data_IF_545905832706
#
_entry.id   IF_545905832706
#
_cell.length_a   1.000
_cell.length_b   1.000
_cell.length_c   1.000
_cell.angle_alpha   90.00
_cell.angle_beta   90.00
_cell.angle_gamma   90.00
#
_symmetry.space_group_name_H-M   'P 1'
#
loop_
_entity.id
_entity.type
_entity.pdbx_description
1 polymer ?
#
# COMPACT_ATOMS: atom_id res chain seq x y z
N UNK A 1 47.04 -36.18 -52.04
CA UNK A 1 46.32 -35.94 -50.83
C UNK A 1 46.25 -34.31 -50.24
N UNK A 2 45.81 -33.34 -50.64
CA UNK A 2 45.18 -32.54 -51.03
C UNK A 2 44.72 -31.39 -49.87
N UNK A 3 45.00 -30.21 -49.34
CA UNK A 3 45.52 -28.95 -49.41
C UNK A 3 44.09 -28.28 -49.24
N UNK A 4 44.04 -27.25 -47.92
CA UNK A 4 43.67 -26.15 -48.41
C UNK A 4 43.52 -25.26 -46.41
N UNK A 5 44.38 -24.60 -46.43
CA UNK A 5 44.26 -23.16 -47.09
C UNK A 5 43.35 -22.63 -46.18
N UNK A 6 43.27 -21.25 -45.23
CA UNK A 6 42.75 -20.64 -44.37
C UNK A 6 42.33 -18.94 -44.68
N UNK A 7 41.62 -18.93 -46.00
CA UNK A 7 41.74 -17.72 -46.40
C UNK A 7 41.37 -16.30 -45.52
N UNK A 8 42.39 -15.51 -45.46
CA UNK A 8 42.24 -13.90 -45.00
C UNK A 8 40.81 -13.64 -45.58
N UNK A 9 40.15 -12.90 -44.63
CA UNK A 9 39.30 -11.83 -45.14
C UNK A 9 39.16 -10.23 -44.19
N UNK A 10 40.49 -9.51 -44.34
CA UNK A 10 39.83 -8.16 -43.75
C UNK A 10 39.03 -7.82 -44.07
N UNK A 11 38.22 -6.39 -42.82
CA UNK A 11 37.55 -5.72 -43.39
C UNK A 11 38.06 -4.24 -42.95
N UNK A 12 38.51 -3.74 -43.69
CA UNK A 12 38.46 -2.21 -43.63
C UNK A 12 37.65 -0.90 -42.83
N UNK A 13 38.34 -0.23 -42.58
CA UNK A 13 37.39 1.03 -41.35
C UNK A 13 37.17 1.44 -42.90
N UNK A 14 36.62 2.53 -43.35
CA UNK A 14 36.24 3.26 -44.25
C UNK A 14 34.73 4.01 -44.04
N UNK A 15 34.82 5.64 -43.44
CA UNK A 15 33.70 6.51 -43.03
C UNK A 15 33.52 7.31 -44.22
N UNK A 16 32.08 7.81 -43.93
CA UNK A 16 31.89 9.04 -44.38
C UNK A 16 31.36 9.24 -45.78
N UNK A 17 29.67 9.26 -45.99
CA UNK A 17 28.81 10.35 -46.65
C UNK A 17 27.54 10.81 -45.63
N UNK A 18 27.37 11.57 -45.37
CA UNK A 18 26.44 12.73 -45.60
C UNK A 18 25.30 12.65 -45.36
N UNK A 19 24.25 11.98 -44.88
CA UNK A 19 23.08 12.80 -44.78
C UNK A 19 22.58 13.37 -43.75
N UNK A 20 22.73 14.98 -43.83
CA UNK A 20 22.20 16.24 -42.91
C UNK A 20 20.79 16.07 -42.86
N UNK A 21 19.78 15.34 -41.88
CA UNK A 21 18.70 15.47 -42.24
C UNK A 21 18.72 16.56 -41.09
N UNK A 22 17.91 17.87 -41.62
CA UNK A 22 17.82 19.09 -40.81
C UNK A 22 16.63 18.74 -38.96
N UNK A 23 17.48 18.87 -38.16
CA UNK A 23 16.31 18.86 -36.80
C UNK A 23 16.30 20.22 -36.72
N UNK A 24 14.55 19.68 -36.72
CA UNK A 24 13.39 20.82 -36.43
C UNK A 24 13.60 20.76 -35.48
N UNK A 25 13.77 22.28 -34.50
CA UNK A 25 13.28 22.17 -32.81
C UNK A 25 12.20 22.06 -32.48
N UNK A 26 11.70 20.82 -32.44
CA UNK A 26 10.35 20.36 -31.81
C UNK A 26 9.89 21.29 -30.17
N UNK A 27 9.48 22.43 -30.72
CA UNK A 27 8.40 22.87 -30.15
C UNK A 27 8.35 22.01 -27.99
N UNK A 28 8.84 22.89 -27.53
CA UNK A 28 8.91 22.78 -26.06
C UNK A 28 7.48 22.25 -25.52
N UNK A 29 6.90 21.03 -24.79
CA UNK A 29 6.09 20.44 -24.35
C UNK A 29 5.45 21.41 -23.43
N UNK A 30 4.61 22.42 -23.34
CA UNK A 30 4.09 23.24 -22.04
C UNK A 30 3.70 21.91 -21.03
N UNK A 31 4.36 21.96 -19.81
CA UNK A 31 3.64 20.78 -18.62
C UNK A 31 2.41 21.28 -18.68
N UNK A 32 2.13 20.21 -18.39
CA UNK A 32 0.36 19.84 -18.41
C UNK A 32 -0.17 20.94 -16.70
N UNK A 33 -0.55 22.02 -16.93
CA UNK A 33 -1.05 22.55 -15.90
C UNK A 33 -1.56 21.55 -15.05
N UNK A 34 -1.41 21.94 -13.52
CA UNK A 34 -2.22 21.51 -12.27
C UNK A 34 -3.79 21.67 -12.91
N UNK A 35 -4.10 20.47 -13.69
CA UNK A 35 -5.58 20.24 -13.29
C UNK A 35 -5.87 20.44 -12.34
N UNK A 36 -7.51 21.60 -11.76
CA UNK A 36 -7.86 21.79 -11.03
C UNK A 36 -8.53 20.10 -10.58
N UNK A 37 -7.82 19.98 -9.12
CA UNK A 37 -8.94 18.62 -8.66
C UNK A 37 -9.90 19.34 -7.80
N UNK A 38 -11.04 18.91 -8.70
CA UNK A 38 -12.62 19.04 -8.85
C UNK A 38 -12.48 19.00 -7.38
N UNK A 39 -13.48 20.09 -6.81
CA UNK A 39 -14.08 19.66 -4.97
C UNK A 39 -15.02 19.28 -5.62
N UNK A 40 -15.01 17.91 -5.16
CA UNK A 40 -16.37 17.05 -5.61
C UNK A 40 -16.94 16.99 -4.10
N UNK A 41 -18.09 17.40 -4.22
CA UNK A 41 -18.91 17.70 -2.88
C UNK A 41 -18.88 16.67 -1.71
N UNK A 42 -17.81 17.10 -0.79
CA UNK A 42 -17.43 16.19 0.63
C UNK A 42 -18.80 15.75 0.82
N UNK A 43 -18.93 14.08 0.30
CA UNK A 43 -20.39 13.45 0.95
C UNK A 43 -19.40 13.20 3.15
N UNK A 44 -20.14 14.24 3.63
CA UNK A 44 -19.54 13.96 4.90
C UNK A 44 -19.42 12.62 5.46
N UNK A 45 -18.32 11.84 5.63
CA UNK A 45 -18.01 10.06 6.32
C UNK A 45 -18.93 10.64 7.44
N UNK A 46 -19.20 9.47 8.12
CA UNK A 46 -19.65 9.48 9.61
C UNK A 46 -18.47 8.14 10.67
N UNK A 47 -18.15 8.40 11.54
CA UNK A 47 -17.20 7.20 12.18
C UNK A 47 -18.63 6.64 13.06
N UNK A 48 -18.29 5.25 12.94
CA UNK A 48 -19.35 4.11 13.56
C UNK A 48 -18.54 3.39 14.97
N UNK A 49 -17.35 3.03 14.59
CA UNK A 49 -16.28 3.07 15.49
C UNK A 49 -14.90 2.99 15.08
N UNK A 50 -14.23 3.05 16.19
CA UNK A 50 -12.94 2.80 16.42
C UNK A 50 -12.14 1.97 16.80
N UNK A 51 -10.74 1.69 16.52
CA UNK A 51 -10.00 1.01 17.99
C UNK A 51 -8.69 1.70 17.72
N UNK A 52 -7.83 1.56 19.02
CA UNK A 52 -6.23 2.02 18.84
C UNK A 52 -5.76 1.02 19.27
N UNK A 53 -4.46 1.62 18.95
CA UNK A 53 -3.32 0.77 19.69
C UNK A 53 -2.45 1.54 20.26
N UNK A 54 -1.72 1.59 21.42
CA UNK A 54 -1.59 0.82 22.20
C UNK A 54 -3.16 1.66 22.49
N UNK A 55 -3.69 1.08 23.78
CA UNK A 55 -4.67 1.19 25.01
C UNK A 55 -4.16 1.06 26.31
N UNK A 56 -4.67 1.64 27.43
CA UNK A 56 -4.13 1.17 28.92
C UNK A 56 -4.88 0.22 28.93
N UNK A 57 -3.29 -0.52 29.95
CA UNK A 57 -3.68 -2.06 29.71
C UNK A 57 -3.19 -3.18 28.97
N UNK A 58 -3.22 -2.83 27.41
CA UNK A 58 -2.16 -3.21 26.87
C UNK A 58 -0.88 -4.01 26.85
N UNK A 59 -0.73 -5.32 26.81
CA UNK A 59 1.23 -5.63 26.96
C UNK A 59 1.25 -5.41 25.61
N UNK A 60 2.03 -6.64 25.17
CA UNK A 60 2.76 -7.08 23.70
C UNK A 60 1.73 -7.42 22.92
N UNK A 61 1.76 -6.92 21.41
CA UNK A 61 0.83 -6.94 20.40
C UNK A 61 0.86 -8.68 19.94
N UNK A 62 -0.46 -9.65 20.09
CA UNK A 62 -0.34 -10.62 19.58
C UNK A 62 0.14 -11.02 18.26
N UNK A 63 0.60 -11.89 18.02
CA UNK A 63 1.05 -12.56 16.98
C UNK A 63 0.30 -13.02 15.93
N UNK A 64 0.37 -12.82 14.61
CA UNK A 64 -0.49 -13.46 13.61
C UNK A 64 0.29 -14.32 12.86
N UNK A 65 -0.33 -15.28 12.43
CA UNK A 65 0.56 -16.21 11.54
C UNK A 65 0.49 -16.18 10.54
N UNK A 66 1.80 -16.24 10.00
CA UNK A 66 2.94 -15.86 8.72
C UNK A 66 3.00 -14.60 8.84
N UNK A 67 2.74 -13.40 9.95
CA UNK A 67 3.55 -12.22 9.61
C UNK A 67 4.41 -12.41 11.15
N UNK A 68 5.97 -12.68 11.37
CA UNK A 68 6.67 -13.35 12.25
C UNK A 68 8.10 -12.18 12.32
N UNK A 69 8.08 -11.50 11.58
CA UNK A 69 9.32 -10.32 11.45
C UNK A 69 8.80 -9.58 12.25
N UNK A 70 7.48 -8.55 12.20
CA UNK A 70 7.50 -7.36 12.44
C UNK A 70 6.25 -6.88 12.61
N UNK A 71 6.16 -5.80 13.97
CA UNK A 71 5.04 -5.83 14.33
C UNK A 71 4.15 -5.11 13.76
N UNK A 72 4.29 -4.44 12.59
CA UNK A 72 3.55 -3.67 11.51
C UNK A 72 2.53 -4.17 11.63
N UNK A 73 1.92 -5.75 10.91
CA UNK A 73 1.16 -6.33 11.07
C UNK A 73 0.10 -7.03 11.58
N UNK A 74 0.67 -7.40 13.13
CA UNK A 74 0.20 -7.93 14.24
C UNK A 74 -0.57 -6.59 14.38
N UNK A 75 0.09 -5.34 14.72
CA UNK A 75 -0.64 -4.04 15.29
C UNK A 75 -1.90 -3.68 14.47
N UNK A 76 -1.54 -3.74 13.00
CA UNK A 76 -2.56 -3.62 12.17
C UNK A 76 -3.90 -4.77 12.23
N UNK A 77 -3.71 -5.94 12.77
CA UNK A 77 -4.75 -6.68 12.81
C UNK A 77 -5.27 -6.17 14.55
N UNK A 78 -4.54 -6.10 15.22
CA UNK A 78 -5.13 -5.34 16.40
C UNK A 78 -6.31 -4.18 16.35
N UNK A 79 -5.69 -3.54 15.99
CA UNK A 79 -6.59 -2.12 15.94
C UNK A 79 -7.79 -2.58 14.95
N UNK A 80 -8.19 -3.50 13.88
CA UNK A 80 -8.60 -3.45 12.75
C UNK A 80 -10.08 -4.86 14.05
N UNK A 81 -9.54 -6.09 14.73
CA UNK A 81 -10.05 -6.43 15.26
C UNK A 81 -11.07 -5.57 16.34
N UNK A 82 -10.35 -4.65 17.07
CA UNK A 82 -10.45 -3.85 17.74
C UNK A 82 -12.06 -3.02 17.76
N UNK A 83 -11.50 -2.44 16.10
CA UNK A 83 -13.07 -1.33 15.69
C UNK A 83 -13.83 -2.15 15.38
N UNK A 84 -14.10 -3.22 14.27
CA UNK A 84 -14.69 -3.90 14.07
C UNK A 84 -15.29 -5.04 14.75
N UNK A 85 -15.00 -5.43 16.13
CA UNK A 85 -15.77 -5.82 17.40
C UNK A 85 -16.62 -4.78 17.89
N UNK A 86 -15.73 -3.63 17.72
CA UNK A 86 -17.21 -2.55 18.55
C UNK A 86 -17.89 -2.15 17.63
N UNK A 87 -18.22 -2.49 16.41
CA UNK A 87 -18.47 -1.93 15.19
C UNK A 87 -19.82 -3.43 15.23
N UNK A 88 -19.50 -4.61 15.41
CA UNK A 88 -19.92 -5.68 15.03
C UNK A 88 -19.59 -6.69 16.13
N UNK A 89 -20.72 -7.83 16.42
CA UNK A 89 -20.28 -9.07 17.43
C UNK A 89 -19.44 -9.70 16.87
N UNK A 90 -19.17 -10.25 16.22
CA UNK A 90 -17.80 -11.61 15.56
C UNK A 90 -18.12 -11.80 14.14
N UNK A 91 -16.39 -11.93 13.87
CA UNK A 91 -16.49 -11.96 12.69
C UNK A 91 -16.68 -13.85 11.75
N UNK A 92 -17.15 -14.11 10.81
CA UNK A 92 -17.20 -12.80 9.64
C UNK A 92 -18.19 -12.77 9.86
N UNK A 93 -18.30 -11.54 8.69
CA UNK A 93 -19.31 -10.89 8.69
C UNK A 93 -20.17 -11.37 7.31
N UNK A 94 -21.98 -11.45 7.38
CA UNK A 94 -22.38 -11.73 6.39
C UNK A 94 -21.88 -11.45 4.74
N UNK A 95 -22.19 -12.28 3.53
CA UNK A 95 -21.78 -11.87 2.51
C UNK A 95 -23.06 -11.08 2.07
N UNK A 96 -21.84 -9.70 1.08
CA UNK A 96 -22.57 -8.65 0.77
C UNK A 96 -22.61 -7.34 1.70
N UNK A 97 -21.50 -7.32 2.28
CA UNK A 97 -21.11 -6.26 3.16
C UNK A 97 -20.52 -5.07 2.66
N UNK A 98 -19.97 -5.72 1.47
CA UNK A 98 -19.36 -4.72 1.01
C UNK A 98 -18.27 -3.28 1.57
N UNK A 99 -17.67 -3.97 2.58
CA UNK A 99 -16.44 -3.02 3.74
C UNK A 99 -15.23 -2.75 3.00
N UNK A 100 -15.06 -2.26 2.67
CA UNK A 100 -13.67 -1.81 2.35
C UNK A 100 -12.69 -1.34 3.48
N UNK A 101 -11.51 -1.83 2.82
CA UNK A 101 -10.40 -1.68 3.46
C UNK A 101 -9.22 -0.58 3.31
N UNK A 102 -9.06 0.25 3.52
CA UNK A 102 -7.80 1.48 3.54
C UNK A 102 -6.75 1.35 4.14
N UNK A 103 -6.22 1.07 4.44
CA UNK A 103 -4.76 1.00 5.10
C UNK A 103 -4.09 1.96 4.68
N UNK A 104 -2.98 2.73 5.25
CA UNK A 104 -2.91 4.22 5.22
C UNK A 104 -1.04 4.19 6.04
N UNK A 105 -0.35 4.15 5.04
CA UNK A 105 0.87 4.24 6.04
C UNK A 105 2.55 4.39 5.09
N UNK A 106 2.90 5.51 5.13
CA UNK A 106 4.00 7.05 4.89
C UNK A 106 5.29 5.24 4.57
N UNK A 107 5.25 5.01 5.14
CA UNK A 107 6.90 4.07 5.56
C UNK A 107 6.50 2.76 5.37
N UNK A 108 5.66 1.55 5.67
CA UNK A 108 5.32 0.30 5.55
C UNK A 108 5.99 -0.29 6.66
N UNK A 109 6.17 -1.59 6.21
CA UNK A 109 6.67 -2.39 7.17
C UNK A 109 8.54 -2.11 7.05
N UNK A 110 9.00 -1.19 7.72
CA UNK A 110 9.87 -0.17 8.07
C UNK A 110 11.04 -1.78 8.39
N UNK A 111 10.96 -2.71 9.42
CA UNK A 111 11.62 -3.39 10.41
C UNK A 111 11.97 -4.61 9.15
N UNK A 112 10.66 -4.93 8.37
CA UNK A 112 10.99 -6.16 6.95
C UNK A 112 11.92 -5.38 5.96
N UNK A 113 11.70 -3.52 5.18
CA UNK A 113 12.44 -3.08 4.41
C UNK A 113 13.99 -3.36 4.96
N UNK A 114 13.98 -2.97 6.39
CA UNK A 114 15.39 -3.14 6.84
C UNK A 114 16.13 -4.52 6.82
N UNK A 115 15.38 -5.30 7.15
CA UNK A 115 16.07 -6.86 6.68
C UNK A 115 16.51 -7.38 5.72
N UNK A 116 15.46 -6.74 4.39
CA UNK A 116 15.55 -7.37 2.79
C UNK A 116 16.96 -6.55 2.83
N UNK A 117 16.81 -4.99 2.77
CA UNK A 117 18.56 -4.32 2.60
C UNK A 117 19.39 -5.07 3.19
N UNK A 118 19.34 -5.05 4.36
CA UNK A 118 20.54 -5.81 5.60
C UNK A 118 21.07 -6.92 4.91
N UNK A 119 19.70 -8.24 4.49
CA UNK A 119 20.51 -9.32 3.70
C UNK A 119 20.82 -9.26 2.23
N UNK A 120 20.53 -8.14 1.48
CA UNK A 120 21.07 -7.97 0.40
C UNK A 120 22.44 -7.74 0.39
N UNK A 121 22.56 -6.52 1.35
CA UNK A 121 24.05 -5.92 1.35
C UNK A 121 25.04 -6.71 1.99
N UNK A 122 24.91 -7.69 2.68
CA UNK A 122 25.17 -9.15 3.01
C UNK A 122 25.78 -10.14 2.08
N UNK A 123 24.58 -9.75 0.58
CA UNK A 123 24.87 -10.88 -0.53
C UNK A 123 23.93 -12.28 -0.56
N UNK A 124 23.07 -11.83 0.67
CA UNK A 124 22.14 -13.19 0.77
C UNK A 124 20.73 -13.35 0.10
N UNK A 125 20.01 -14.22 0.15
CA UNK A 125 18.80 -13.78 -0.38
C UNK A 125 17.75 -13.97 0.86
N UNK A 126 16.82 -13.24 0.50
CA UNK A 126 15.52 -13.17 1.18
C UNK A 126 14.66 -14.45 1.14
N UNK A 127 14.00 -14.73 1.74
CA UNK A 127 13.25 -15.87 1.22
C UNK A 127 11.89 -15.70 0.74
N UNK A 128 11.13 -16.31 -0.20
CA UNK A 128 10.19 -16.33 -1.25
C UNK A 128 8.87 -15.82 -0.52
N UNK A 129 8.85 -16.63 1.14
CA UNK A 129 7.45 -16.08 2.10
C UNK A 129 7.93 -15.04 2.46
N UNK A 130 9.22 -14.19 2.87
CA UNK A 130 8.97 -13.39 3.47
C UNK A 130 8.63 -11.88 2.76
N UNK A 131 8.33 -11.52 1.08
CA UNK A 131 7.59 -11.30 0.45
C UNK A 131 6.65 -10.73 0.47
N UNK A 132 5.66 -11.94 0.78
CA UNK A 132 4.08 -12.31 1.10
C UNK A 132 3.82 -11.65 2.78
N UNK A 133 4.84 -11.43 3.65
CA UNK A 133 4.54 -11.11 4.87
C UNK A 133 4.74 -9.20 4.71
N UNK A 134 5.71 -8.80 4.24
CA UNK A 134 6.51 -7.84 4.46
C UNK A 134 5.98 -6.52 3.73
N UNK A 135 4.49 -6.72 2.88
CA UNK A 135 3.91 -5.45 1.78
C UNK A 135 2.39 -5.45 2.51
N UNK A 136 2.44 -3.82 2.80
CA UNK A 136 0.52 -3.18 3.88
C UNK A 136 -0.47 -4.27 2.56
N UNK A 137 -0.55 -4.79 1.60
CA UNK A 137 -1.84 -5.28 1.10
C UNK A 137 -1.42 -6.41 1.44
N UNK A 138 -0.97 -7.66 2.10
CA UNK A 138 -0.51 -8.57 2.53
C UNK A 138 -1.70 -8.97 3.69
N UNK A 139 -1.31 -7.72 5.08
CA UNK A 139 -1.82 -7.71 6.15
C UNK A 139 -3.18 -6.87 5.95
N UNK A 140 -3.37 -6.05 5.27
CA UNK A 140 -4.96 -5.89 4.72
C UNK A 140 -6.08 -7.21 3.97
N UNK A 141 -5.23 -7.71 2.92
CA UNK A 141 -5.87 -8.95 2.28
C UNK A 141 -6.11 -9.92 3.77
N UNK A 142 -5.41 -9.85 4.76
CA UNK A 142 -5.42 -10.91 5.59
C UNK A 142 -6.94 -10.36 7.08
N UNK A 143 -6.85 -9.39 7.32
CA UNK A 143 -8.07 -8.42 7.96
C UNK A 143 -9.54 -8.60 7.58
N UNK A 144 -9.35 -8.47 5.93
CA UNK A 144 -10.83 -8.57 5.47
C UNK A 144 -10.68 -10.36 5.12
N UNK A 145 -9.89 -10.97 4.98
CA UNK A 145 -10.39 -12.37 4.85
C UNK A 145 -10.92 -13.16 6.28
N UNK A 146 -10.69 -12.52 7.62
CA UNK A 146 -10.30 -12.94 8.96
C UNK A 146 -12.05 -12.46 9.40
N UNK A 147 -12.26 -11.34 8.68
CA UNK A 147 -13.77 -10.67 9.00
C UNK A 147 -14.67 -10.82 7.57
N UNK A 148 -14.55 -11.24 6.36
CA UNK A 148 -15.27 -11.72 5.61
C UNK A 148 -15.50 -10.14 4.82
N UNK A 149 -14.56 -9.45 4.83
CA UNK A 149 -15.07 -8.39 4.20
C UNK A 149 -14.82 -8.02 2.76
N UNK A 150 -15.82 -8.02 2.15
CA UNK A 150 -15.98 -8.20 0.24
C UNK A 150 -15.99 -6.89 -0.19
N UNK A 151 -15.30 -5.80 0.09
CA UNK A 151 -15.28 -4.80 -0.38
C UNK A 151 -13.53 -4.42 -0.46
N UNK A 152 -14.05 -2.96 -1.55
CA UNK A 152 -11.99 -3.17 -2.07
C UNK A 152 -11.15 -3.10 -0.99
N UNK A 153 -9.59 -3.48 -1.47
CA UNK A 153 -8.53 -3.42 -0.45
C UNK A 153 -7.73 -2.45 -1.00
N UNK A 154 -7.22 -1.44 -0.40
CA UNK A 154 -6.31 -0.09 -1.18
C UNK A 154 -5.53 0.05 -0.12
N UNK A 155 -4.27 0.16 -0.27
CA UNK A 155 -3.35 0.99 0.46
C UNK A 155 -2.56 1.81 0.09
N UNK A 156 -2.37 2.90 0.50
CA UNK A 156 -2.24 4.21 0.50
C UNK A 156 -0.57 4.73 0.66
N UNK A 157 0.11 4.98 0.14
CA UNK A 157 1.42 5.91 1.00
C UNK A 157 1.03 7.56 0.62
N UNK A 158 0.43 7.76 2.11
CA UNK A 158 0.64 9.42 2.01
C UNK A 158 1.52 10.63 1.77
N UNK A 159 0.78 11.53 0.63
CA UNK A 159 1.96 12.87 0.68
C UNK A 159 1.77 14.07 1.48
N UNK A 160 0.78 14.14 2.20
CA UNK A 160 0.15 14.94 2.85
C UNK A 160 -0.15 14.51 4.46
N UNK A 161 -1.20 14.35 4.78
CA UNK A 161 -1.91 14.38 5.97
C UNK A 161 -2.64 13.30 6.08
N UNK A 162 -1.98 12.11 6.33
CA UNK A 162 -2.77 10.40 6.36
C UNK A 162 -3.78 10.66 6.64
N UNK A 163 -4.48 10.60 7.63
CA UNK A 163 -5.92 10.99 8.18
C UNK A 163 -6.78 11.19 7.30
N UNK A 164 -6.56 12.99 6.82
CA UNK A 164 -7.37 13.19 5.50
C UNK A 164 -7.17 12.96 4.02
N UNK A 165 -5.84 12.14 3.63
CA UNK A 165 -5.97 11.50 2.40
C UNK A 165 -6.84 9.91 2.81
N UNK A 166 -6.42 9.53 3.85
CA UNK A 166 -7.04 8.29 3.72
C UNK A 166 -8.70 8.19 4.06
N UNK A 167 -9.07 9.16 4.76
CA UNK A 167 -10.58 10.11 4.54
C UNK A 167 -11.05 10.07 3.28
N UNK A 168 -10.17 10.79 2.71
CA UNK A 168 -10.84 11.14 1.14
C UNK A 168 -11.25 9.99 0.18
N UNK A 169 -10.47 8.80 0.23
CA UNK A 169 -10.43 7.46 -0.50
C UNK A 169 -11.20 6.76 0.38
N UNK A 170 -11.41 6.85 1.65
CA UNK A 170 -12.91 6.39 1.75
C UNK A 170 -14.13 7.01 1.16
N UNK A 171 -14.46 8.30 1.52
CA UNK A 171 -14.93 9.27 1.06
C UNK A 171 -15.53 8.57 -0.36
N UNK A 172 -14.54 8.78 -1.62
CA UNK A 172 -14.73 8.69 -2.82
C UNK A 172 -14.84 6.42 -3.16
N UNK A 173 -14.93 5.72 -2.20
CA UNK A 173 -15.03 4.35 -1.94
C UNK A 173 -16.75 4.37 -1.98
N UNK A 174 -16.99 5.03 -0.77
CA UNK A 174 -18.88 5.29 -0.24
C UNK A 174 -19.31 5.85 -1.32
N UNK A 175 -19.07 7.16 -1.77
CA UNK A 175 -19.71 8.04 -2.91
C UNK A 175 -19.81 6.97 -4.14
N UNK A 176 -19.27 6.55 -4.74
CA UNK A 176 -19.10 5.60 -6.15
C UNK A 176 -19.96 4.41 -5.56
N UNK A 177 -20.18 4.04 -4.69
CA UNK A 177 -21.16 2.88 -4.33
C UNK A 177 -20.36 1.26 -4.40
N UNK A 178 -19.17 1.79 -4.19
CA UNK A 178 -18.04 0.62 -4.12
C UNK A 178 -17.95 0.02 -3.07
N UNK A 179 -18.83 0.43 -1.75
CA UNK A 179 -18.65 -0.02 -0.59
C UNK A 179 -19.38 0.22 0.17
N UNK A 180 -20.36 -0.32 1.23
CA UNK A 180 -20.97 0.39 2.49
C UNK A 180 -20.82 0.99 3.41
N UNK A 181 -19.41 0.77 4.04
CA UNK A 181 -18.48 0.97 5.14
C UNK A 181 -17.40 0.52 4.68
N UNK A 182 -16.20 1.67 5.49
CA UNK A 182 -14.93 1.82 4.45
C UNK A 182 -14.19 1.31 6.02
N UNK A 183 -12.97 0.46 6.11
CA UNK A 183 -12.28 0.46 7.75
C UNK A 183 -11.33 0.87 6.94
N UNK A 184 -10.74 1.99 7.75
CA UNK A 184 -9.54 3.43 7.63
C UNK A 184 -8.77 2.75 8.33
N UNK A 185 -7.63 2.07 7.99
CA UNK A 185 -6.26 1.74 9.33
C UNK A 185 -5.18 2.85 8.90
N UNK A 186 -4.91 3.23 9.79
CA UNK A 186 -3.65 4.60 10.03
C UNK A 186 -2.71 4.21 11.30
N UNK A 187 -1.38 3.53 9.79
CA UNK A 187 -0.40 3.35 10.86
C UNK A 187 0.79 3.46 10.73
N UNK A 188 1.80 3.92 11.01
CA UNK A 188 3.60 4.14 11.27
C UNK A 188 4.29 3.69 12.41
N UNK A 189 5.37 3.14 11.91
CA UNK A 189 6.28 2.83 12.94
C UNK A 189 7.22 3.48 13.05
N UNK A 190 7.66 3.70 14.63
CA UNK A 190 8.28 4.45 15.28
C UNK A 190 9.85 4.08 14.47
N UNK A 191 10.50 5.19 14.39
CA UNK A 191 11.95 5.15 13.65
C UNK A 191 12.86 3.96 14.88
N UNK A 192 12.62 4.51 15.96
CA UNK A 192 13.56 4.03 17.46
C UNK A 192 13.42 2.66 18.22
N UNK A 193 12.07 1.42 17.22
CA UNK A 193 11.84 0.58 17.85
C UNK A 193 10.84 0.73 19.01
N UNK A 194 10.47 1.76 19.38
CA UNK A 194 9.07 1.87 19.95
C UNK A 194 8.53 1.50 19.52
N UNK A 195 7.04 1.34 20.49
CA UNK A 195 5.44 0.24 19.98
C UNK A 195 5.25 0.78 19.01
N UNK A 196 5.01 0.32 17.68
CA UNK A 196 4.05 0.86 16.50
C UNK A 196 2.82 1.12 17.42
N UNK A 197 2.10 2.77 16.70
CA UNK A 197 0.67 3.38 17.32
C UNK A 197 0.13 3.24 15.73
N UNK A 198 -1.41 2.64 16.36
CA UNK A 198 -2.04 2.84 15.28
C UNK A 198 -3.76 3.00 15.44
N UNK A 199 -4.35 3.20 14.64
CA UNK A 199 -5.67 3.96 15.23
C UNK A 199 -6.60 3.29 13.27
N UNK A 200 -7.43 2.18 13.65
CA UNK A 200 -8.47 1.90 12.79
C UNK A 200 -9.65 2.60 13.22
N UNK A 201 -10.48 3.16 12.24
CA UNK A 201 -11.54 4.13 12.18
C UNK A 201 -12.95 3.30 11.10
N UNK A 202 -14.20 2.77 11.17
CA UNK A 202 -14.70 2.16 10.50
C UNK A 202 -15.95 3.81 10.13
N UNK A 203 -15.64 3.68 8.72
CA UNK A 203 -16.57 5.16 8.24
C UNK A 203 -17.65 4.52 7.40
N UNK A 204 -19.06 5.41 7.65
CA UNK A 204 -20.04 5.06 6.70
C UNK A 204 -20.42 6.49 6.11
N UNK A 205 -21.15 6.59 5.03
CA UNK A 205 -21.57 7.49 4.34
C UNK A 205 -22.45 8.54 5.30
N UNK A 206 -22.33 9.72 5.82
CA UNK A 206 -23.23 10.54 6.54
C UNK A 206 -24.44 11.07 6.01
N UNK A 207 -25.48 10.67 6.73
CA UNK A 207 -26.58 11.31 6.43
C UNK A 207 -26.56 12.90 6.48
N UNK A 208 -26.51 13.95 4.97
CA UNK A 208 -26.61 15.29 5.29
C UNK A 208 -28.03 15.50 6.14
N UNK A 209 -27.73 16.77 6.74
CA UNK A 209 -28.80 17.61 7.74
C UNK A 209 -28.62 18.98 6.84
#
# INVERSE_FOLDING_TARGET
MTASDRASRSRTFGADERRRSRVTPTQTARSPERGERAEHGAGRVRVVAEGRWPEAGDGGVPGVAGFVHSDFAPVVVAVADRCLGRAHAVPPLPAGNRTAVVLVSASGDRASAGHVRATVAAGGRVGPLFFFQSVPNSVAGHVAARWGLDGPVVCLSPTGEPRAEGTAEAELLLHDGDADQALLVLIEQAPDGTPSEAVAVLLEEGTGQ
#
